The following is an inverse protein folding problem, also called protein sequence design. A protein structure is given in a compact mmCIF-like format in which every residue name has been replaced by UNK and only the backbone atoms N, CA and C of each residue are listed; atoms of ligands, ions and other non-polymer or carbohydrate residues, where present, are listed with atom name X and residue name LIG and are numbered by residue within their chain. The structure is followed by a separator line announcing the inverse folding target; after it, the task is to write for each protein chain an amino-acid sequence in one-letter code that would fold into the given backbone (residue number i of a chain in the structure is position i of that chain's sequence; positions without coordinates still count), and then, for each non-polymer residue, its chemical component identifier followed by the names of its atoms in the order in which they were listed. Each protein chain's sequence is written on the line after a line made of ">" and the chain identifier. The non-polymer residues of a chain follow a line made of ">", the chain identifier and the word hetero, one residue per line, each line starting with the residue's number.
data_IF_398799757195
#
_entry.id   IF_398799757195
#
_cell.length_a   1.000
_cell.length_b   1.000
_cell.length_c   1.000
_cell.angle_alpha   90.00
_cell.angle_beta   90.00
_cell.angle_gamma   90.00
#
_symmetry.space_group_name_H-M   'P 1'
#
loop_
_entity.id
_entity.type
_entity.pdbx_description
1 polymer ?
#
# COMPACT_ATOMS: atom_id res chain seq x y z
N UNK A 1 11.15 19.77 -6.99
CA UNK A 1 10.27 20.86 -6.62
C UNK A 1 10.47 20.07 -4.94
N UNK A 2 11.05 21.28 -4.50
CA UNK A 2 11.12 20.98 -3.00
C UNK A 2 9.96 21.65 -2.16
N UNK A 3 9.22 21.23 -1.89
CA UNK A 3 7.78 21.48 -1.34
C UNK A 3 8.57 21.87 0.21
N UNK A 4 8.53 23.13 -0.09
CA UNK A 4 8.07 23.72 1.66
C UNK A 4 6.91 23.25 2.34
N UNK A 5 6.71 22.73 2.78
CA UNK A 5 5.58 21.75 3.64
C UNK A 5 5.43 22.85 4.53
N UNK A 6 4.36 23.69 4.46
CA UNK A 6 3.78 24.73 5.47
C UNK A 6 2.60 23.68 5.89
N UNK A 7 3.19 23.48 7.51
CA UNK A 7 2.40 22.44 8.51
C UNK A 7 1.19 23.66 9.12
N UNK A 8 -0.03 23.75 8.94
CA UNK A 8 -0.94 24.40 9.25
C UNK A 8 -0.91 24.04 10.40
N UNK A 9 -1.53 24.40 11.83
CA UNK A 9 -2.18 23.92 13.19
C UNK A 9 -3.10 24.61 12.80
N UNK A 10 -4.16 23.09 13.17
CA UNK A 10 -5.60 23.37 12.52
C UNK A 10 -6.61 23.55 14.08
N UNK A 11 -6.11 23.25 15.53
CA UNK A 11 -6.31 22.88 16.72
C UNK A 11 -6.28 24.31 17.47
N UNK A 12 -6.96 25.45 16.90
CA UNK A 12 -7.38 26.74 17.37
C UNK A 12 -7.11 26.59 19.17
N UNK A 13 -7.91 25.46 19.62
CA UNK A 13 -8.12 25.49 21.10
C UNK A 13 -5.93 25.24 21.80
N UNK A 14 -5.27 24.79 21.08
CA UNK A 14 -4.21 24.51 21.57
C UNK A 14 -3.22 26.06 21.95
N UNK A 15 -3.83 26.75 21.04
CA UNK A 15 -2.93 28.36 21.31
C UNK A 15 -3.59 29.01 21.81
N UNK A 16 -5.04 29.05 21.66
CA UNK A 16 -5.95 29.65 22.93
C UNK A 16 -5.80 29.58 24.48
N UNK A 17 -5.46 28.10 24.86
CA UNK A 17 -5.09 27.76 25.80
C UNK A 17 -3.91 27.75 26.01
N UNK A 18 -2.90 28.65 25.17
CA UNK A 18 -1.51 29.07 26.10
C UNK A 18 -1.28 29.48 27.19
N UNK A 19 -2.09 30.43 27.81
CA UNK A 19 -2.00 31.05 29.01
C UNK A 19 -3.07 30.60 29.89
N UNK A 20 -3.54 29.23 29.77
CA UNK A 20 -4.34 28.60 30.91
C UNK A 20 -3.77 27.45 31.39
N UNK A 21 -3.41 28.09 32.51
CA UNK A 21 -3.17 27.00 33.70
C UNK A 21 -3.04 25.52 33.52
N UNK A 22 -4.37 24.83 33.00
CA UNK A 22 -4.70 23.78 33.03
C UNK A 22 -4.38 23.09 31.71
N UNK A 23 -4.43 24.15 30.67
CA UNK A 23 -4.25 23.76 29.31
C UNK A 23 -2.76 24.09 28.63
N UNK A 24 -1.92 25.03 29.62
CA UNK A 24 -0.48 25.59 28.73
C UNK A 24 0.25 24.03 28.76
N UNK A 25 0.29 22.82 29.48
CA UNK A 25 0.89 21.60 28.57
C UNK A 25 0.91 21.08 27.11
N UNK A 26 -0.64 21.29 26.76
CA UNK A 26 -0.68 21.12 25.17
C UNK A 26 0.11 21.95 24.33
N UNK A 27 0.32 23.24 24.84
CA UNK A 27 1.19 24.27 23.91
C UNK A 27 2.40 24.11 24.17
N UNK A 28 3.05 23.82 25.35
CA UNK A 28 4.11 23.31 25.73
C UNK A 28 4.89 21.77 24.76
N UNK A 29 3.73 20.50 24.51
CA UNK A 29 3.80 19.91 24.04
C UNK A 29 3.76 19.93 22.42
N UNK A 30 3.34 20.91 22.03
CA UNK A 30 3.24 21.13 20.67
C UNK A 30 4.42 21.88 20.17
N UNK A 31 4.41 23.00 21.02
CA UNK A 31 6.43 23.68 20.77
C UNK A 31 7.55 22.73 21.38
N UNK A 32 7.18 21.56 21.97
CA UNK A 32 8.14 20.16 22.04
C UNK A 32 8.16 19.33 20.73
N UNK A 33 7.15 19.74 20.21
CA UNK A 33 7.29 18.66 18.94
C UNK A 33 8.05 19.30 17.74
N UNK A 34 7.29 20.88 17.68
CA UNK A 34 8.37 21.60 16.71
C UNK A 34 9.52 22.35 16.88
N UNK A 35 10.41 22.00 18.13
CA UNK A 35 11.55 21.92 18.43
C UNK A 35 11.93 21.02 17.62
N UNK A 36 13.17 21.21 16.03
CA UNK A 36 13.96 20.41 15.33
C UNK A 36 14.90 19.38 16.45
N UNK A 37 15.47 20.15 17.46
CA UNK A 37 16.27 19.38 18.38
C UNK A 37 16.46 18.20 19.45
N UNK A 38 14.76 17.81 19.21
CA UNK A 38 14.01 17.09 19.66
C UNK A 38 13.50 15.70 18.30
N UNK A 39 13.63 16.34 17.01
CA UNK A 39 13.20 15.39 16.13
C UNK A 39 14.22 14.36 16.58
N UNK A 40 13.50 12.91 16.50
CA UNK A 40 13.85 11.66 16.86
C UNK A 40 14.88 11.59 15.51
N UNK A 41 16.07 10.57 16.13
CA UNK A 41 16.82 9.86 14.98
C UNK A 41 15.99 9.01 13.74
N UNK A 42 16.53 9.61 12.58
CA UNK A 42 16.13 8.62 11.63
C UNK A 42 16.58 7.32 11.26
N UNK A 43 16.11 6.35 11.81
CA UNK A 43 16.82 5.03 12.08
C UNK A 43 16.03 4.62 10.66
N UNK A 44 17.07 3.46 10.14
CA UNK A 44 16.26 2.59 9.23
C UNK A 44 16.25 1.64 9.12
N UNK A 45 14.89 1.43 8.69
CA UNK A 45 14.13 0.15 9.26
C UNK A 45 14.69 -1.10 8.75
N UNK A 46 15.33 -1.29 7.62
CA UNK A 46 16.71 -2.51 7.49
C UNK A 46 17.22 -2.53 9.23
N UNK A 47 17.79 -1.73 10.03
CA UNK A 47 18.20 -1.99 10.96
C UNK A 47 17.54 -2.77 12.03
N UNK A 48 15.91 -2.56 12.13
CA UNK A 48 15.12 -2.98 13.03
C UNK A 48 15.17 -5.30 12.63
N UNK A 49 15.81 -5.60 11.16
CA UNK A 49 16.36 -6.85 11.34
C UNK A 49 17.20 -7.51 12.30
N UNK A 50 17.86 -6.53 12.56
CA UNK A 50 19.08 -7.33 13.66
C UNK A 50 18.61 -7.00 15.60
N UNK A 51 17.08 -6.17 15.59
CA UNK A 51 17.11 -5.98 16.79
C UNK A 51 16.58 -7.35 17.33
N UNK A 52 16.42 -7.50 18.76
CA UNK A 52 16.23 -8.60 19.52
C UNK A 52 15.04 -8.83 19.85
N UNK A 53 14.46 -10.06 20.16
CA UNK A 53 12.81 -9.98 20.33
C UNK A 53 13.07 -9.13 21.59
N UNK A 54 11.86 -8.81 21.88
CA UNK A 54 11.34 -8.10 22.95
C UNK A 54 9.93 -8.52 23.43
N UNK A 55 10.08 -9.23 24.29
CA UNK A 55 8.23 -8.95 24.62
C UNK A 55 8.31 -8.31 26.34
N UNK A 56 7.18 -7.79 26.53
CA UNK A 56 7.04 -6.95 27.83
C UNK A 56 6.00 -7.41 28.94
N UNK A 57 5.39 -8.75 28.69
CA UNK A 57 4.95 -9.37 29.83
C UNK A 57 4.76 -10.99 29.90
N UNK A 58 5.49 -11.73 30.79
CA UNK A 58 5.98 -11.51 30.99
C UNK A 58 7.22 -11.12 30.42
N UNK A 59 8.70 -10.06 31.02
CA UNK A 59 9.34 -9.40 30.11
C UNK A 59 10.42 -10.68 29.63
N UNK A 60 10.35 -10.12 28.43
CA UNK A 60 11.83 -11.38 27.64
C UNK A 60 12.71 -10.46 26.18
N UNK A 61 13.94 -10.94 27.02
CA UNK A 61 14.59 -10.35 25.70
C UNK A 61 15.17 -11.91 25.24
N UNK A 62 15.00 -11.58 24.02
CA UNK A 62 15.98 -12.88 23.36
C UNK A 62 16.58 -12.60 21.87
N UNK A 63 17.69 -13.14 22.30
CA UNK A 63 19.07 -12.32 20.92
C UNK A 63 18.33 -12.97 19.70
N UNK A 64 18.41 -12.39 18.42
CA UNK A 64 18.36 -12.48 17.55
C UNK A 64 18.95 -14.06 16.78
N UNK A 65 18.54 -14.90 16.35
CA UNK A 65 19.08 -16.30 16.03
C UNK A 65 19.03 -15.74 14.23
N UNK A 66 20.55 -16.18 13.94
CA UNK A 66 20.67 -16.38 12.41
C UNK A 66 19.54 -17.37 11.89
N UNK A 67 19.36 -18.55 11.96
CA UNK A 67 18.63 -19.04 11.65
C UNK A 67 17.04 -19.13 11.47
N UNK A 68 16.39 -18.04 12.19
CA UNK A 68 15.30 -17.33 11.91
C UNK A 68 15.29 -16.29 10.56
N UNK A 69 16.40 -16.05 10.16
CA UNK A 69 16.62 -14.68 8.70
C UNK A 69 16.45 -15.56 7.37
N UNK A 70 16.09 -16.79 7.04
CA UNK A 70 15.92 -17.14 5.57
C UNK A 70 14.71 -17.31 5.26
N UNK A 71 14.46 -15.83 5.07
CA UNK A 71 13.00 -15.34 4.67
C UNK A 71 12.21 -14.95 3.29
N UNK A 72 13.54 -15.14 2.58
CA UNK A 72 13.32 -14.31 1.07
C UNK A 72 12.56 -14.86 0.72
N UNK A 73 12.26 -16.17 0.78
CA UNK A 73 10.83 -17.23 -0.16
C UNK A 73 10.00 -17.56 1.29
N UNK A 74 9.79 -17.21 2.66
CA UNK A 74 8.75 -17.19 3.63
C UNK A 74 7.59 -17.02 3.29
N UNK A 75 6.58 -17.89 3.18
CA UNK A 75 4.99 -17.73 3.17
C UNK A 75 4.90 -17.44 4.43
N UNK A 76 3.35 -17.57 4.36
CA UNK A 76 2.60 -17.46 6.13
C UNK A 76 3.03 -19.01 6.81
N UNK A 77 3.43 -19.96 6.02
CA UNK A 77 3.34 -21.77 6.65
C UNK A 77 4.49 -21.67 7.52
N UNK A 78 5.67 -20.90 6.56
CA UNK A 78 6.99 -20.95 7.05
C UNK A 78 7.52 -20.37 7.83
N UNK A 79 6.17 -18.93 8.12
CA UNK A 79 6.61 -18.38 9.28
C UNK A 79 5.84 -18.78 10.51
N UNK A 80 4.92 -19.39 10.54
CA UNK A 80 4.25 -20.39 11.73
C UNK A 80 5.34 -21.26 11.90
N UNK A 81 5.83 -22.35 11.03
CA UNK A 81 6.83 -23.28 11.63
C UNK A 81 7.77 -22.45 12.70
N UNK A 82 8.64 -21.30 12.11
CA UNK A 82 9.15 -20.66 12.87
C UNK A 82 8.29 -20.46 14.38
N UNK A 83 7.37 -20.05 14.28
CA UNK A 83 6.80 -19.28 15.39
C UNK A 83 6.60 -20.46 16.56
N UNK A 84 5.60 -22.07 15.77
CA UNK A 84 6.08 -23.20 16.60
C UNK A 84 7.25 -23.29 17.58
N UNK A 85 8.43 -23.20 16.42
CA UNK A 85 9.34 -24.16 16.92
C UNK A 85 10.14 -23.38 18.38
N UNK A 86 9.92 -21.90 18.22
CA UNK A 86 10.58 -21.55 18.92
C UNK A 86 9.29 -20.94 20.24
N UNK A 87 8.14 -20.62 20.14
CA UNK A 87 7.67 -21.08 20.98
C UNK A 87 7.00 -22.53 22.12
N UNK A 88 7.53 -23.62 21.45
CA UNK A 88 8.09 -24.97 21.81
C UNK A 88 9.37 -24.84 22.67
N UNK A 89 10.22 -24.26 22.55
CA UNK A 89 11.45 -24.13 22.96
C UNK A 89 11.72 -23.29 24.24
N UNK A 90 10.65 -21.97 24.37
CA UNK A 90 10.90 -21.06 24.94
C UNK A 90 9.23 -20.59 25.44
N UNK A 91 8.87 -21.50 26.98
CA UNK A 91 7.10 -21.45 27.01
C UNK A 91 6.49 -20.19 27.52
N UNK A 92 7.40 -18.96 27.69
CA UNK A 92 7.45 -17.89 28.21
C UNK A 92 7.24 -16.93 27.45
N UNK A 93 7.29 -17.25 25.61
CA UNK A 93 6.83 -16.35 24.88
C UNK A 93 5.63 -16.88 24.06
N UNK A 94 5.22 -15.16 23.98
CA UNK A 94 4.03 -14.82 23.28
C UNK A 94 3.99 -15.81 21.96
N UNK A 95 3.19 -16.04 21.18
CA UNK A 95 3.16 -16.64 19.79
C UNK A 95 3.11 -15.70 18.98
N UNK A 96 1.92 -14.41 19.26
CA UNK A 96 1.40 -13.25 18.60
C UNK A 96 2.26 -12.60 18.19
N UNK A 97 3.10 -12.09 19.39
CA UNK A 97 3.97 -10.80 19.13
C UNK A 97 5.26 -11.37 18.76
N UNK A 98 5.46 -12.71 18.85
CA UNK A 98 6.67 -13.21 18.06
C UNK A 98 6.43 -13.32 16.50
N UNK A 99 5.56 -13.76 16.50
CA UNK A 99 4.94 -14.01 15.06
C UNK A 99 4.50 -12.47 14.09
N UNK A 100 4.31 -11.44 14.72
CA UNK A 100 4.75 -9.89 14.45
C UNK A 100 5.81 -9.64 14.42
N UNK A 101 7.12 -9.79 15.29
CA UNK A 101 8.54 -9.68 15.50
C UNK A 101 9.05 -10.53 13.87
N UNK A 102 8.67 -11.72 13.67
CA UNK A 102 9.27 -12.41 12.44
C UNK A 102 8.96 -11.91 11.10
N UNK A 103 7.43 -11.77 11.67
CA UNK A 103 6.62 -11.36 10.06
C UNK A 103 7.40 -9.67 9.67
N UNK A 104 7.52 -8.82 10.41
CA UNK A 104 8.14 -7.88 10.16
C UNK A 104 9.90 -7.55 9.51
N UNK A 105 10.49 -8.49 10.15
CA UNK A 105 11.92 -9.22 9.30
C UNK A 105 11.68 -9.74 8.15
N UNK A 106 10.34 -10.53 7.69
CA UNK A 106 10.09 -11.21 6.48
C UNK A 106 10.58 -10.08 5.75
N UNK A 107 8.96 -9.32 5.83
CA UNK A 107 8.78 -8.29 4.98
C UNK A 107 9.73 -7.21 5.11
N UNK A 108 11.05 -7.20 5.77
CA UNK A 108 12.26 -6.37 5.55
C UNK A 108 13.14 -7.01 4.69
N UNK A 109 13.45 -8.23 4.97
CA UNK A 109 14.50 -9.33 3.74
C UNK A 109 13.77 -9.53 2.73
N UNK A 110 12.20 -9.24 2.14
CA UNK A 110 11.57 -9.53 0.73
C UNK A 110 11.49 -8.19 0.45
N UNK A 111 11.79 -7.40 0.97
CA UNK A 111 11.56 -5.35 0.24
C UNK A 111 12.89 -5.53 -0.24
N UNK A 112 14.22 -6.04 0.72
CA UNK A 112 15.51 -6.52 -0.34
C UNK A 112 15.61 -7.12 -1.55
N UNK A 113 15.04 -7.99 -0.94
CA UNK A 113 14.93 -9.09 -2.37
C UNK A 113 14.08 -8.53 -3.45
N UNK A 114 13.00 -7.88 -3.24
CA UNK A 114 12.49 -6.99 -4.40
C UNK A 114 13.37 -6.26 -5.04
N UNK A 115 13.72 -4.98 -4.36
CA UNK A 115 15.09 -3.99 -4.89
C UNK A 115 15.86 -4.75 -5.24
N UNK A 116 16.89 -6.11 -4.60
CA UNK A 116 17.73 -6.20 -5.34
C UNK A 116 17.16 -7.40 -6.81
N UNK A 117 16.38 -7.81 -6.85
CA UNK A 117 15.77 -8.28 -8.24
C UNK A 117 16.34 -7.39 -9.35
N UNK A 118 15.69 -5.77 -9.12
CA UNK A 118 15.31 -4.87 -9.68
C UNK A 118 16.55 -3.96 -10.37
N UNK A 119 17.62 -4.20 -9.11
CA UNK A 119 19.33 -3.99 -9.07
C UNK A 119 19.83 -4.37 -9.91
N UNK A 120 20.09 -5.27 -9.14
CA UNK A 120 20.82 -6.43 -9.98
C UNK A 120 20.45 -7.87 -10.51
N UNK A 121 21.31 -8.13 -11.94
CA UNK A 121 20.99 -9.33 -12.73
C UNK A 121 22.06 -10.25 -11.73
N UNK A 122 21.49 -11.13 -11.12
CA UNK A 122 22.33 -11.70 -10.23
C UNK A 122 23.14 -13.09 -11.06
N UNK A 123 22.83 -13.00 -12.18
CA UNK A 123 23.42 -14.19 -13.34
C UNK A 123 25.16 -13.43 -13.70
N UNK A 124 24.99 -11.84 -13.51
CA UNK A 124 26.10 -10.80 -14.09
C UNK A 124 27.43 -11.46 -12.73
N UNK A 125 29.16 -11.63 -13.38
CA UNK A 125 30.10 -11.94 -12.97
C UNK A 125 30.46 -10.80 -12.09
N UNK A 126 29.81 -10.03 -11.62
CA UNK A 126 29.93 -8.44 -11.07
C UNK A 126 28.30 -8.47 -10.43
N UNK A 127 27.45 -9.55 -10.07
CA UNK A 127 26.64 -9.25 -9.28
C UNK A 127 27.31 -8.92 -7.65
N UNK A 128 28.18 -10.31 -7.12
CA UNK A 128 28.68 -10.02 -5.87
C UNK A 128 28.96 -8.34 -5.41
N UNK A 129 29.95 -7.69 -6.63
CA UNK A 129 29.95 -6.04 -6.03
C UNK A 129 28.80 -5.37 -5.97
N UNK A 130 27.80 -5.24 -7.09
CA UNK A 130 26.79 -4.34 -6.72
C UNK A 130 26.15 -4.74 -5.74
N UNK A 131 25.68 -6.14 -5.45
CA UNK A 131 25.23 -6.59 -4.19
C UNK A 131 25.63 -5.51 -3.17
N UNK A 132 27.02 -5.60 -2.38
CA UNK A 132 27.99 -4.54 -1.87
C UNK A 132 27.54 -3.37 -1.50
N UNK A 133 27.90 -2.76 -3.00
CA UNK A 133 27.71 -1.22 -3.64
C UNK A 133 26.30 -1.14 -3.06
N UNK A 134 25.53 -1.38 -3.54
CA UNK A 134 23.85 -1.47 -3.06
C UNK A 134 23.73 -1.34 -1.43
N UNK A 135 24.15 -2.21 -0.74
CA UNK A 135 23.86 -2.15 0.58
C UNK A 135 24.75 -1.03 1.09
N UNK A 136 26.17 -0.67 0.86
CA UNK A 136 27.16 0.23 1.43
C UNK A 136 26.43 1.26 1.08
N UNK A 137 25.34 1.58 -0.06
CA UNK A 137 24.87 3.44 -0.23
C UNK A 137 23.47 3.41 0.95
N UNK A 138 22.70 2.41 1.64
CA UNK A 138 21.86 2.43 2.10
C UNK A 138 21.97 3.40 3.60
N UNK A 139 20.89 4.04 3.87
CA UNK A 139 20.50 4.71 5.14
C UNK A 139 21.25 3.86 6.11
N UNK A 140 21.09 2.68 5.82
CA UNK A 140 21.16 2.01 7.60
C UNK A 140 23.11 1.30 7.38
N UNK A 141 23.67 1.31 6.18
CA UNK A 141 24.66 1.56 6.25
C UNK A 141 25.25 2.47 7.03
N UNK A 142 25.51 3.45 6.66
CA UNK A 142 25.89 4.64 7.09
C UNK A 142 25.41 5.12 8.57
N UNK A 143 24.58 4.71 9.05
CA UNK A 143 24.26 5.03 10.54
C UNK A 143 24.78 4.00 11.30
N UNK A 144 25.18 2.21 10.92
CA UNK A 144 25.25 1.48 11.74
C UNK A 144 26.99 1.67 12.13
N UNK A 145 27.57 1.12 13.26
CA UNK A 145 28.90 0.57 13.35
C UNK A 145 29.46 -0.29 12.71
N UNK A 146 30.96 -0.73 12.91
CA UNK A 146 31.61 -1.80 12.06
C UNK A 146 31.11 -2.91 12.09
N UNK A 147 30.69 -3.49 13.48
CA UNK A 147 30.41 -4.91 13.52
C UNK A 147 28.66 -4.95 12.63
N UNK A 148 27.92 -4.10 12.68
CA UNK A 148 26.62 -3.83 11.87
C UNK A 148 26.42 -3.73 10.56
N UNK A 149 27.57 -2.81 9.89
CA UNK A 149 28.03 -2.72 8.49
C UNK A 149 28.35 -4.23 7.75
N UNK A 150 29.04 -5.69 8.66
CA UNK A 150 29.62 -6.31 8.19
C UNK A 150 28.48 -7.20 8.08
N UNK A 151 27.33 -7.66 9.22
CA UNK A 151 26.10 -8.46 9.33
C UNK A 151 24.89 -7.95 7.79
N UNK A 152 25.15 -6.37 7.62
CA UNK A 152 24.54 -5.96 6.30
C UNK A 152 24.94 -6.58 5.12
N UNK A 153 26.36 -6.49 5.06
CA UNK A 153 26.46 -6.65 3.62
C UNK A 153 26.55 -8.30 3.51
N UNK A 154 26.52 -9.68 4.72
CA UNK A 154 26.28 -10.55 4.74
C UNK A 154 24.79 -10.82 4.29
N UNK A 155 23.84 -10.05 5.01
CA UNK A 155 22.14 -10.11 5.06
C UNK A 155 22.21 -9.93 3.26
N UNK A 156 22.73 -9.19 2.17
CA UNK A 156 22.37 -8.38 1.40
C UNK A 156 23.47 -9.62 0.68
N UNK A 157 23.98 -10.48 0.23
CA UNK A 157 25.07 -11.23 -0.26
C UNK A 157 24.04 -12.70 -0.16
N UNK A 158 23.49 -12.98 1.57
CA UNK A 158 22.85 -14.17 1.19
C UNK A 158 21.56 -13.99 0.48
N UNK A 159 20.87 -12.82 0.79
CA UNK A 159 19.28 -12.45 -0.08
C UNK A 159 19.75 -12.86 -1.35
N UNK A 160 21.18 -11.93 -1.98
CA UNK A 160 21.16 -12.32 -3.53
C UNK A 160 21.52 -13.54 -4.17
N UNK A 161 22.46 -14.45 -3.16
CA UNK A 161 22.37 -16.24 -3.17
C UNK A 161 21.58 -16.72 -3.05
N UNK A 162 20.21 -16.31 -2.64
CA UNK A 162 19.05 -17.32 -2.35
C UNK A 162 18.52 -16.51 -3.77
N UNK A 163 18.23 -15.61 -4.54
CA UNK A 163 17.43 -15.16 -5.60
C UNK A 163 17.54 -15.86 -6.45
N UNK A 164 19.45 -16.03 -6.54
CA UNK A 164 20.18 -16.64 -7.59
C UNK A 164 19.77 -18.19 -7.36
N UNK A 165 20.09 -18.93 -6.19
CA UNK A 165 19.66 -20.51 -6.24
C UNK A 165 18.21 -21.00 -6.43
N UNK A 166 17.23 -20.19 -6.06
CA UNK A 166 15.84 -20.73 -5.82
C UNK A 166 14.73 -19.38 -6.86
N UNK A 167 15.31 -19.17 -7.25
CA UNK A 167 14.36 -18.71 -8.59
C UNK A 167 14.39 -18.18 -9.63
N UNK A 168 13.85 -19.02 -11.28
CA UNK A 168 14.72 -18.53 -12.59
C UNK A 168 14.46 -17.15 -12.94
N UNK A 169 14.52 -17.01 -13.99
CA UNK A 169 14.92 -15.62 -14.76
C UNK A 169 13.13 -14.64 -14.84
N UNK A 170 11.98 -15.93 -15.09
CA UNK A 170 10.73 -15.70 -15.20
C UNK A 170 10.06 -15.19 -13.82
N UNK A 171 10.48 -16.04 -12.74
CA UNK A 171 10.21 -15.64 -11.46
C UNK A 171 10.77 -14.24 -10.78
N UNK A 172 12.06 -14.44 -11.00
CA UNK A 172 12.83 -12.68 -10.76
C UNK A 172 12.36 -11.98 -11.16
N UNK A 173 11.82 -12.31 -12.70
CA UNK A 173 11.38 -10.71 -13.15
C UNK A 173 9.84 -10.65 -13.01
N UNK A 174 9.07 -11.61 -12.57
CA UNK A 174 7.95 -11.17 -11.71
C UNK A 174 7.90 -10.77 -9.92
N UNK A 175 8.89 -10.74 -9.10
CA UNK A 175 9.44 -10.26 -8.17
C UNK A 175 9.93 -8.69 -8.54
N UNK A 176 10.15 -8.86 -8.85
CA UNK A 176 10.85 -7.06 -9.82
C UNK A 176 9.50 -6.56 -10.18
N UNK A 177 8.26 -6.98 -10.89
CA UNK A 177 7.30 -5.86 -11.07
C UNK A 177 6.34 -5.76 -9.74
N UNK A 178 6.58 -6.42 -8.95
CA UNK A 178 5.68 -6.66 -7.46
C UNK A 178 5.97 -5.89 -6.71
N UNK A 179 4.96 -5.35 -5.47
CA UNK A 179 5.57 -5.05 -4.00
C UNK A 179 5.29 -5.88 -3.49
N UNK A 180 4.70 -7.18 -3.98
CA UNK A 180 4.19 -8.30 -2.69
C UNK A 180 5.33 -9.10 -2.80
N UNK A 181 5.69 -9.72 -1.32
CA UNK A 181 6.54 -10.80 -1.26
C UNK A 181 6.76 -11.72 -2.43
N UNK A 182 7.65 -12.28 -2.39
CA UNK A 182 8.19 -13.30 -3.29
C UNK A 182 6.91 -14.39 -3.15
N UNK A 183 7.06 -15.24 -1.81
CA UNK A 183 5.96 -16.11 -1.62
C UNK A 183 4.22 -15.47 -2.61
N UNK A 184 3.67 -14.56 -1.91
CA UNK A 184 2.86 -14.16 -2.45
C UNK A 184 2.44 -14.13 -3.85
N UNK A 185 3.48 -13.16 -4.48
CA UNK A 185 3.69 -13.57 -6.02
C UNK A 185 3.31 -14.85 -6.80
N UNK A 186 4.55 -15.91 -6.27
CA UNK A 186 4.11 -17.01 -6.51
C UNK A 186 2.70 -18.20 -6.02
N UNK A 187 2.32 -17.63 -5.70
CA UNK A 187 0.46 -17.68 -4.74
C UNK A 187 -0.23 -17.48 -5.76
N UNK A 188 -0.13 -15.96 -6.32
CA UNK A 188 -1.29 -15.50 -7.02
C UNK A 188 -1.05 -15.72 -8.50
N UNK A 189 0.44 -15.70 -8.74
CA UNK A 189 0.77 -16.29 -10.43
C UNK A 189 0.12 -17.71 -10.80
N UNK A 190 0.51 -18.78 -9.57
CA UNK A 190 -0.51 -19.82 -9.67
C UNK A 190 -1.42 -20.02 -10.13
N UNK A 191 -2.34 -19.49 -9.00
CA UNK A 191 -3.76 -19.07 -9.14
C UNK A 191 -4.56 -18.56 -10.50
N UNK A 192 -3.47 -17.26 -10.96
CA UNK A 192 -3.98 -17.10 -12.04
C UNK A 192 -4.26 -18.04 -13.08
N UNK A 193 -3.03 -18.79 -13.43
CA UNK A 193 -2.74 -19.89 -14.28
C UNK A 193 -3.91 -21.22 -13.80
N UNK A 194 -3.89 -21.75 -12.72
CA UNK A 194 -4.84 -22.67 -12.63
C UNK A 194 -5.99 -22.35 -12.53
N UNK A 195 -6.74 -21.15 -12.83
CA UNK A 195 -7.96 -20.61 -13.21
C UNK A 195 -8.71 -19.61 -14.24
N UNK A 196 -7.70 -19.65 -14.95
CA UNK A 196 -7.31 -18.58 -16.28
C UNK A 196 -9.14 -19.01 -16.72
N UNK A 197 -9.53 -20.20 -17.30
CA UNK A 197 -11.14 -20.10 -18.11
C UNK A 197 -11.98 -19.91 -17.00
N UNK A 198 -11.85 -19.43 -15.76
CA UNK A 198 -12.81 -19.34 -15.23
C UNK A 198 -12.95 -18.01 -15.21
N UNK A 199 -11.93 -17.18 -14.65
CA UNK A 199 -11.90 -15.79 -14.99
C UNK A 199 -12.11 -15.25 -15.95
N UNK A 200 -11.66 -15.97 -16.92
CA UNK A 200 -11.88 -14.95 -18.51
C UNK A 200 -13.36 -15.36 -18.82
N UNK A 201 -14.41 -16.51 -18.17
CA UNK A 201 -15.56 -16.54 -18.08
C UNK A 201 -16.50 -15.66 -17.13
N UNK A 202 -15.99 -15.22 -16.25
CA UNK A 202 -15.84 -13.81 -14.93
C UNK A 202 -16.12 -12.73 -15.73
N UNK A 203 -15.49 -11.93 -16.23
CA UNK A 203 -15.13 -11.39 -16.86
C UNK A 203 -16.09 -10.85 -18.15
N UNK A 204 -16.19 -11.68 -18.94
CA UNK A 204 -17.69 -11.33 -19.88
C UNK A 204 -19.21 -11.84 -19.08
N UNK A 205 -18.98 -12.31 -18.16
CA UNK A 205 -20.12 -12.59 -17.39
C UNK A 205 -20.57 -11.19 -16.18
N UNK A 206 -19.04 -10.36 -16.24
CA UNK A 206 -19.49 -9.13 -15.04
C UNK A 206 -19.33 -9.28 -14.00
N UNK A 207 -18.70 -10.43 -13.48
CA UNK A 207 -18.46 -11.28 -11.95
C UNK A 207 -17.03 -11.38 -11.59
N UNK A 208 -15.97 -10.56 -12.62
CA UNK A 208 -14.34 -11.32 -12.45
C UNK A 208 -14.22 -10.08 -10.88
N UNK A 209 -14.78 -9.11 -10.57
CA UNK A 209 -14.26 -8.45 -9.36
C UNK A 209 -14.61 -9.12 -8.24
N UNK A 210 -15.54 -9.82 -7.99
CA UNK A 210 -15.66 -10.39 -6.95
C UNK A 210 -14.57 -11.68 -6.28
N UNK A 211 -14.36 -12.40 -7.61
CA UNK A 211 -13.55 -13.52 -7.66
C UNK A 211 -11.92 -12.80 -7.30
N UNK A 212 -11.88 -11.40 -8.22
CA UNK A 212 -10.01 -11.20 -7.87
C UNK A 212 -10.11 -10.80 -6.10
N UNK A 213 -11.28 -9.87 -6.11
CA UNK A 213 -10.97 -9.36 -5.07
C UNK A 213 -10.99 -10.35 -3.75
N UNK A 214 -11.72 -11.40 -4.13
CA UNK A 214 -11.84 -12.61 -2.69
C UNK A 214 -10.28 -13.11 -2.83
N UNK A 215 -9.54 -13.26 -4.02
CA UNK A 215 -8.58 -13.78 -3.77
C UNK A 215 -7.72 -12.63 -3.01
N UNK A 216 -7.59 -11.75 -3.74
CA UNK A 216 -7.17 -10.33 -3.17
C UNK A 216 -6.56 -9.98 -1.78
N UNK A 217 -7.83 -10.07 -1.11
CA UNK A 217 -8.00 -9.48 0.38
C UNK A 217 -6.46 -10.19 1.25
N UNK A 218 -6.36 -11.60 1.47
CA UNK A 218 -5.42 -12.35 2.05
C UNK A 218 -4.24 -11.04 2.02
N UNK A 219 -3.81 -10.57 0.90
CA UNK A 219 -2.28 -9.90 0.64
C UNK A 219 -2.69 -8.93 1.31
N UNK A 220 -4.05 -8.00 1.64
CA UNK A 220 -4.31 -6.77 1.93
C UNK A 220 -3.70 -6.50 3.63
N UNK A 221 -2.81 -5.50 3.58
CA UNK A 221 -2.13 -5.34 4.77
C UNK A 221 -2.88 -4.23 5.56
N UNK A 222 -4.09 -3.50 4.91
CA UNK A 222 -4.56 -2.43 5.69
C UNK A 222 -5.23 -2.69 7.02
N UNK A 223 -4.70 -1.73 7.98
CA UNK A 223 -5.34 -2.09 9.56
C UNK A 223 -7.34 -1.68 9.15
N UNK A 224 -7.45 -0.68 8.30
CA UNK A 224 -9.12 -0.49 8.45
C UNK A 224 -9.83 -1.54 7.66
N UNK A 225 -8.96 -2.45 7.16
CA UNK A 225 -9.88 -3.42 6.65
C UNK A 225 -9.68 -4.86 7.67
N UNK A 226 -8.56 -5.09 8.30
CA UNK A 226 -8.41 -5.78 8.94
C UNK A 226 -9.19 -5.72 9.97
N UNK A 227 -9.43 -4.45 10.89
CA UNK A 227 -10.27 -4.26 12.23
C UNK A 227 -11.58 -4.17 11.79
N UNK A 228 -12.20 -5.00 10.52
CA UNK A 228 -13.90 -4.94 10.64
C UNK A 228 -13.89 -6.46 10.94
N UNK A 229 -14.79 -6.53 12.12
CA UNK A 229 -15.37 -7.66 12.77
C UNK A 229 -15.95 -8.75 11.99
N UNK A 230 -16.30 -8.43 10.49
CA UNK A 230 -17.07 -9.33 9.84
C UNK A 230 -16.65 -9.10 8.36
N UNK A 231 -16.02 -9.45 7.49
CA UNK A 231 -15.35 -9.56 6.24
C UNK A 231 -16.04 -9.16 4.79
N UNK A 232 -17.82 -10.03 5.59
CA UNK A 232 -18.74 -9.89 4.45
C UNK A 232 -19.27 -8.44 3.96
N UNK A 233 -18.88 -7.50 4.49
CA UNK A 233 -18.64 -6.06 4.40
C UNK A 233 -18.06 -5.51 3.88
N UNK A 234 -17.41 -5.80 3.44
CA UNK A 234 -15.88 -5.43 2.57
C UNK A 234 -16.23 -5.05 0.86
N UNK A 235 -16.92 -6.06 0.51
CA UNK A 235 -17.06 -6.49 -1.16
C UNK A 235 -18.35 -5.47 -1.57
N UNK A 236 -19.67 -5.25 -0.68
CA UNK A 236 -20.71 -4.19 -0.67
C UNK A 236 -19.93 -2.78 -0.68
N UNK A 237 -19.22 -2.74 0.26
CA UNK A 237 -18.48 -1.45 0.41
C UNK A 237 -17.64 -1.23 -0.72
N UNK A 238 -16.89 -1.76 -1.23
CA UNK A 238 -15.91 -1.40 -2.13
C UNK A 238 -16.67 -0.94 -3.64
N UNK A 239 -18.24 -2.45 -3.46
CA UNK A 239 -19.06 -2.37 -4.78
C UNK A 239 -18.92 -0.83 -4.46
N UNK A 240 -20.06 -0.01 -3.33
CA UNK A 240 -20.04 1.47 -3.13
C UNK A 240 -19.42 2.58 -3.54
N UNK A 241 -17.94 2.01 -2.92
CA UNK A 241 -17.07 2.82 -3.24
C UNK A 241 -16.82 3.27 -4.68
N UNK A 242 -16.52 1.69 -5.63
CA UNK A 242 -16.44 2.05 -7.02
C UNK A 242 -17.38 3.02 -8.01
N UNK A 243 -18.39 2.67 -7.27
CA UNK A 243 -19.68 3.40 -8.25
C UNK A 243 -19.57 5.40 -7.81
N UNK A 244 -18.91 5.66 -6.48
CA UNK A 244 -18.73 6.80 -6.26
C UNK A 244 -19.20 7.42 -5.31
N UNK A 245 -20.08 6.57 -4.62
CA UNK A 245 -20.72 7.08 -3.24
C UNK A 245 -19.32 7.72 -2.08
N UNK A 246 -20.75 8.82 -1.71
CA UNK A 246 -19.75 9.41 -0.72
C UNK A 246 -19.25 8.76 0.47
N UNK A 247 -18.54 9.15 1.52
CA UNK A 247 -18.23 8.41 2.43
C UNK A 247 -19.22 8.77 3.45
N UNK A 248 -20.26 9.45 3.41
CA UNK A 248 -21.43 9.79 4.68
C UNK A 248 -22.29 8.17 4.41
N UNK A 249 -22.65 7.67 2.12
CA UNK A 249 -23.50 6.89 2.73
C UNK A 249 -22.75 5.97 2.76
N UNK A 250 -21.25 5.62 2.54
CA UNK A 250 -20.65 4.11 2.69
C UNK A 250 -21.04 3.96 4.29
N UNK A 251 -20.68 4.72 4.92
CA UNK A 251 -20.63 4.74 6.60
C UNK A 251 -21.81 4.29 6.70
N UNK A 252 -22.65 4.91 6.58
CA UNK A 252 -24.72 4.69 6.62
C UNK A 252 -24.73 2.95 6.54
N UNK A 253 -24.03 2.77 5.50
CA UNK A 253 -24.30 1.51 4.93
C UNK A 253 -23.40 0.21 5.89
N UNK A 254 -22.41 0.53 6.30
CA UNK A 254 -21.30 -0.07 7.67
C UNK A 254 -22.56 0.08 8.30
N UNK A 255 -23.09 0.80 9.01
CA UNK A 255 -24.12 1.14 10.25
C UNK A 255 -25.29 0.30 10.29
N UNK A 256 -26.01 0.38 9.06
CA UNK A 256 -27.02 -0.06 8.76
C UNK A 256 -27.31 -2.07 8.74
N UNK A 257 -25.74 -2.29 8.40
CA UNK A 257 -25.24 -3.50 8.31
C UNK A 257 -24.52 -4.30 9.37
N UNK A 258 -24.57 -3.32 10.67
CA UNK A 258 -24.48 -3.95 12.05
C UNK A 258 -23.40 -3.88 12.41
N UNK A 259 -22.10 -3.50 11.59
CA UNK A 259 -20.50 -3.47 11.79
C UNK A 259 -20.22 -3.12 12.74
N UNK A 260 -18.90 -3.41 13.59
CA UNK A 260 -18.00 -3.04 14.29
C UNK A 260 -16.60 -2.93 13.89
N UNK A 261 -16.19 -1.78 14.21
CA UNK A 261 -14.62 -1.46 13.83
C UNK A 261 -13.98 -0.97 15.44
N UNK A 262 -13.53 -2.39 15.89
CA UNK A 262 -12.97 -2.90 17.21
C UNK A 262 -14.40 -2.73 18.20
N UNK A 263 -14.56 -1.91 19.30
CA UNK A 263 -15.81 -1.92 20.33
C UNK A 263 -16.44 -0.90 19.50
N UNK A 264 -16.46 -0.26 18.70
CA UNK A 264 -17.16 1.48 18.17
C UNK A 264 -17.90 1.29 17.02
N UNK A 265 -19.02 2.37 16.85
CA UNK A 265 -19.54 2.14 15.54
C UNK A 265 -19.02 2.86 14.67
N UNK A 266 -19.11 2.81 12.76
CA UNK A 266 -18.30 3.08 12.06
C UNK A 266 -18.25 4.54 12.20
N UNK A 267 -17.56 5.79 11.59
CA UNK A 267 -17.67 7.19 11.96
C UNK A 267 -17.11 7.45 10.11
N UNK A 268 -17.30 8.57 9.93
CA UNK A 268 -16.76 9.11 8.68
C UNK A 268 -15.55 9.10 8.73
N UNK A 269 -14.36 8.74 9.65
CA UNK A 269 -13.21 8.77 9.06
C UNK A 269 -12.86 7.54 9.09
N UNK A 270 -13.62 6.24 9.75
CA UNK A 270 -13.57 4.93 9.22
C UNK A 270 -13.73 4.72 7.89
N UNK A 271 -14.74 5.67 7.69
CA UNK A 271 -15.44 5.03 6.00
C UNK A 271 -14.25 5.89 5.06
N UNK A 272 -13.67 7.10 5.26
CA UNK A 272 -12.44 7.27 4.72
C UNK A 272 -11.29 6.67 4.80
N UNK A 273 -10.86 5.62 6.09
CA UNK A 273 -9.90 4.74 6.24
C UNK A 273 -10.02 3.98 5.45
N UNK A 274 -11.18 3.13 5.23
CA UNK A 274 -11.80 2.06 4.54
C UNK A 274 -11.25 2.07 2.93
N UNK A 275 -12.17 3.32 2.90
CA UNK A 275 -11.79 3.43 1.29
C UNK A 275 -10.45 4.17 0.57
N UNK A 276 -9.89 5.04 1.01
CA UNK A 276 -8.68 5.92 0.36
C UNK A 276 -7.34 4.84 0.79
N UNK A 277 -7.49 4.35 2.33
CA UNK A 277 -6.58 3.13 2.88
C UNK A 277 -6.54 1.87 2.53
N UNK A 278 -7.40 1.66 2.93
CA UNK A 278 -8.45 0.15 2.48
C UNK A 278 -8.25 -0.44 0.91
N UNK A 279 -9.02 0.59 0.13
CA UNK A 279 -9.47 0.53 -1.24
C UNK A 279 -8.57 0.83 -2.19
N UNK A 280 -8.32 2.46 -2.11
CA UNK A 280 -7.81 3.25 -3.09
C UNK A 280 -6.26 3.10 -2.96
N UNK A 281 -5.76 2.75 -1.91
CA UNK A 281 -4.04 2.27 -1.70
C UNK A 281 -3.87 1.04 -1.75
N UNK A 282 -4.35 0.28 -0.56
CA UNK A 282 -3.43 -1.35 -0.51
C UNK A 282 -4.12 -2.77 -1.35
N UNK A 283 -5.72 -2.20 -1.69
CA UNK A 283 -6.06 -3.11 -2.07
C UNK A 283 -5.60 -3.27 -3.85
N UNK A 284 -5.83 -1.84 -4.60
CA UNK A 284 -5.28 -1.02 -5.95
C UNK A 284 -4.16 -1.72 -5.91
N UNK A 285 -3.23 -1.50 -5.10
CA UNK A 285 -1.63 -2.37 -5.22
C UNK A 285 -1.55 -3.74 -5.17
N UNK A 286 -2.60 -4.46 -4.75
CA UNK A 286 -2.72 -6.03 -4.89
C UNK A 286 -3.15 -6.63 -6.52
N UNK A 287 -4.29 -5.17 -6.71
CA UNK A 287 -4.54 -5.63 -7.86
C UNK A 287 -4.00 -5.23 -9.40
N UNK A 288 -2.67 -4.29 -8.74
CA UNK A 288 -1.63 -3.94 -9.88
C UNK A 288 -0.59 -5.14 -10.35
N UNK A 289 -0.74 -6.09 -8.57
CA UNK A 289 0.56 -6.78 -8.80
C UNK A 289 -0.19 -7.77 -9.80
N UNK A 290 -1.80 -8.28 -9.69
CA UNK A 290 -2.69 -9.34 -10.08
C UNK A 290 -2.70 -9.06 -11.57
N UNK A 291 -2.93 -7.88 -11.84
CA UNK A 291 -2.73 -7.24 -13.74
C UNK A 291 -1.34 -7.46 -14.16
N UNK A 292 -0.46 -7.39 -13.18
CA UNK A 292 1.11 -7.85 -14.07
C UNK A 292 0.99 -9.13 -14.22
N UNK A 293 1.29 -9.60 -13.32
CA UNK A 293 0.79 -11.95 -12.92
C UNK A 293 -0.16 -11.72 -14.24
N UNK A 294 -1.28 -11.43 -14.51
CA UNK A 294 -1.97 -11.56 -15.60
C UNK A 294 -1.64 -11.96 -16.82
N UNK A 295 -0.50 -10.56 -16.85
CA UNK A 295 -0.06 -10.42 -18.93
C UNK A 295 0.60 -11.77 -19.42
N UNK A 296 1.31 -12.49 -18.54
CA UNK A 296 1.84 -13.81 -19.32
C UNK A 296 0.56 -14.71 -19.52
N UNK A 297 -0.24 -14.77 -18.89
CA UNK A 297 -1.58 -15.57 -18.59
C UNK A 297 -2.62 -15.80 -19.65
N UNK A 298 -2.95 -14.16 -20.02
CA UNK A 298 -3.92 -13.69 -20.89
C UNK A 298 -4.15 -12.19 -20.70
N UNK A 299 -3.79 -11.37 -22.39
CA UNK A 299 -4.31 -9.91 -22.62
C UNK A 299 -5.31 -9.84 -21.76
N UNK A 300 -6.55 -10.36 -22.30
CA UNK A 300 -7.64 -10.29 -22.04
C UNK A 300 -8.16 -10.23 -20.72
N UNK A 301 -7.63 -10.95 -19.65
CA UNK A 301 -7.52 -10.66 -18.62
C UNK A 301 -7.05 -10.29 -17.74
N UNK A 302 -5.58 -9.36 -18.19
CA UNK A 302 -4.78 -8.82 -17.82
C UNK A 302 -5.46 -7.16 -18.16
N UNK A 303 -6.02 -6.99 -19.24
CA UNK A 303 -6.88 -5.83 -19.54
C UNK A 303 -8.26 -5.88 -18.40
N UNK A 304 -8.60 -6.85 -18.27
CA UNK A 304 -10.20 -7.18 -17.60
C UNK A 304 -9.77 -6.50 -16.03
N UNK A 305 -8.44 -6.93 -15.21
CA UNK A 305 -7.99 -6.95 -13.97
C UNK A 305 -7.80 -5.15 -14.43
N UNK A 306 -7.20 -4.55 -14.66
CA UNK A 306 -6.48 -3.30 -14.93
C UNK A 306 -7.53 -2.22 -14.66
N UNK A 307 -8.62 -2.63 -15.75
CA UNK A 307 -9.87 -1.77 -15.51
C UNK A 307 -10.40 -2.16 -13.72
N UNK A 308 -10.44 -3.02 -13.49
CA UNK A 308 -10.94 -2.77 -12.46
C UNK A 308 -9.58 -2.34 -11.16
N UNK A 309 -8.36 -2.33 -11.34
CA UNK A 309 -7.30 -1.67 -10.31
C UNK A 309 -7.70 -0.26 -10.60
N UNK A 310 -8.38 0.53 -11.91
CA UNK A 310 -8.16 1.43 -11.96
C UNK A 310 -9.71 2.12 -11.17
N UNK A 311 -10.53 1.60 -11.19
CA UNK A 311 -11.93 1.29 -10.71
C UNK A 311 -11.69 1.40 -9.11
N UNK A 312 -11.00 0.78 -8.62
CA UNK A 312 -10.87 0.72 -7.22
C UNK A 312 -9.84 1.55 -6.53
N UNK A 313 -8.97 2.08 -7.37
CA UNK A 313 -8.22 3.43 -7.04
C UNK A 313 -8.50 4.79 -6.70
N UNK A 314 -9.17 4.65 -7.74
CA UNK A 314 -9.74 6.33 -8.08
C UNK A 314 -11.53 6.12 -7.60
N UNK A 315 -11.75 5.36 -6.98
CA UNK A 315 -13.18 5.27 -6.45
C UNK A 315 -13.85 5.46 -7.80
N UNK A 316 -14.05 5.17 -8.47
CA UNK A 316 -14.54 5.69 -9.93
C UNK A 316 -15.27 4.47 -10.41
N UNK A 317 -16.56 3.99 -11.32
CA UNK A 317 -16.72 3.41 -11.76
C UNK A 317 -16.36 3.11 -13.02
N UNK A 318 -17.17 4.25 -13.92
CA UNK A 318 -17.24 5.23 -15.05
C UNK A 318 -16.13 5.46 -16.00
N UNK A 319 -15.75 5.03 -17.17
CA UNK A 319 -14.39 5.33 -17.68
C UNK A 319 -14.51 7.14 -17.89
N UNK A 320 -15.58 7.92 -18.02
CA UNK A 320 -15.62 9.32 -18.08
C UNK A 320 -15.17 10.01 -16.60
N UNK A 321 -15.66 9.48 -15.79
CA UNK A 321 -15.11 10.04 -14.61
C UNK A 321 -13.57 9.58 -14.27
N UNK A 322 -12.85 8.46 -14.58
CA UNK A 322 -11.73 7.93 -14.34
C UNK A 322 -10.85 9.13 -15.13
N UNK A 323 -11.53 9.04 -16.69
CA UNK A 323 -10.70 10.05 -17.43
C UNK A 323 -10.43 11.52 -16.57
N UNK A 324 -11.29 12.03 -16.20
CA UNK A 324 -11.38 13.24 -15.78
C UNK A 324 -10.33 13.43 -14.53
N UNK A 325 -10.79 12.73 -13.52
CA UNK A 325 -9.74 12.64 -12.24
C UNK A 325 -8.38 12.18 -13.16
N UNK A 326 -7.91 11.40 -13.94
CA UNK A 326 -6.79 10.76 -14.19
C UNK A 326 -5.75 12.12 -15.06
N UNK A 327 -6.45 13.05 -15.60
CA UNK A 327 -5.92 14.31 -16.24
C UNK A 327 -6.10 15.09 -15.25
N UNK A 328 -6.30 15.18 -14.11
CA UNK A 328 -5.61 16.14 -13.00
C UNK A 328 -7.23 16.74 -11.59
N UNK A 329 -8.55 16.71 -12.81
CA UNK A 329 -9.38 17.04 -11.75
C UNK A 329 -9.00 15.59 -10.37
N UNK A 330 -8.47 15.51 -9.68
CA UNK A 330 -8.30 14.66 -8.68
C UNK A 330 -9.12 14.47 -7.65
N UNK A 331 -10.46 14.68 -7.48
CA UNK A 331 -11.55 14.82 -6.98
C UNK A 331 -12.62 13.81 -7.38
N UNK A 332 -13.13 13.42 -6.56
CA UNK A 332 -14.09 12.35 -7.13
C UNK A 332 -15.76 12.87 -7.61
N UNK A 333 -16.07 13.42 -6.48
CA UNK A 333 -17.27 14.76 -6.81
C UNK A 333 -16.76 15.53 -7.99
N UNK A 334 -15.91 16.02 -8.05
CA UNK A 334 -15.93 16.90 -9.35
C UNK A 334 -15.62 15.78 -10.66
N UNK A 335 -14.98 15.35 -10.63
CA UNK A 335 -14.40 14.26 -11.53
C UNK A 335 -15.93 13.75 -11.99
N UNK A 336 -16.69 13.11 -11.45
CA UNK A 336 -18.26 12.62 -11.50
C UNK A 336 -19.22 14.13 -11.94
N UNK A 337 -19.05 15.34 -11.89
CA UNK A 337 -19.88 16.26 -11.68
C UNK A 337 -19.40 16.49 -13.81
N UNK A 338 -18.30 16.40 -13.66
CA UNK A 338 -17.32 16.61 -15.39
C UNK A 338 -18.06 15.61 -16.02
N UNK A 339 -17.89 14.44 -15.74
CA UNK A 339 -18.50 13.06 -16.83
C UNK A 339 -19.87 13.27 -17.33
N UNK A 340 -20.69 13.94 -15.96
CA UNK A 340 -22.07 13.99 -16.27
C UNK A 340 -22.69 15.30 -17.22
N UNK A 341 -21.73 16.20 -17.19
CA UNK A 341 -21.61 17.70 -17.87
C UNK A 341 -20.98 16.97 -19.19
N UNK A 342 -20.19 16.63 -19.47
CA UNK A 342 -19.75 15.73 -20.82
C UNK A 342 -19.31 14.89 -21.31
N UNK A 343 -20.57 14.44 -22.16
CA UNK A 343 -20.43 13.03 -22.92
C UNK A 343 -19.28 12.65 -23.98
N UNK A 344 -19.03 11.75 -23.82
CA UNK A 344 -17.91 11.04 -24.90
C UNK A 344 -16.86 11.01 -24.85
N UNK A 345 -16.40 11.22 -23.06
CA UNK A 345 -14.91 11.12 -23.02
C UNK A 345 -14.34 9.73 -22.33
N UNK A 346 -13.64 9.38 -23.25
CA UNK A 346 -12.90 7.61 -22.67
C UNK A 346 -11.80 7.56 -21.95
N UNK A 347 -10.88 8.93 -22.34
CA UNK A 347 -9.51 9.02 -21.80
C UNK A 347 -8.81 10.60 -21.23
N UNK A 348 -8.13 10.47 -21.05
CA UNK A 348 -7.02 11.76 -21.28
C UNK A 348 -6.91 12.54 -21.78
N UNK A 349 -6.85 12.18 -23.36
CA UNK A 349 -6.86 12.89 -24.13
C UNK A 349 -7.66 13.59 -24.55
N UNK A 350 -9.17 13.18 -24.26
CA UNK A 350 -10.50 13.30 -24.87
C UNK A 350 -10.41 14.35 -23.73
N UNK A 351 -10.52 14.80 -22.59
CA UNK A 351 -10.36 15.45 -21.43
C UNK A 351 -9.48 16.64 -22.06
N UNK A 352 -8.06 16.26 -22.19
CA UNK A 352 -7.31 17.57 -22.88
C UNK A 352 -8.27 18.35 -23.57
N UNK A 353 -8.52 17.17 -25.61
CA UNK A 353 -9.20 18.40 -26.16
C UNK A 353 -10.11 18.96 -25.84
N UNK A 354 -11.21 18.40 -24.78
CA UNK A 354 -12.89 19.28 -23.92
C UNK A 354 -12.49 20.68 -23.81
N UNK A 355 -11.15 20.42 -22.73
CA UNK A 355 -10.55 21.59 -22.19
C UNK A 355 -9.95 22.57 -23.17
N UNK A 356 -9.36 22.26 -24.43
CA UNK A 356 -8.66 23.11 -25.44
C UNK A 356 -9.94 23.71 -26.33
N UNK A 357 -10.99 22.91 -26.58
CA UNK A 357 -12.09 23.79 -27.65
C UNK A 357 -13.20 24.31 -26.83
N UNK A 358 -13.58 23.59 -25.79
CA UNK A 358 -15.11 24.15 -25.12
C UNK A 358 -14.64 24.81 -23.38
N UNK A 359 -13.47 25.39 -23.59
CA UNK A 359 -13.35 26.08 -22.44
C UNK A 359 -13.78 26.59 -21.48
N UNK A 360 -15.31 27.51 -22.08
CA UNK A 360 -16.22 28.09 -21.31
C UNK A 360 -16.67 27.56 -20.77
N UNK A 361 -17.29 26.57 -21.12
CA UNK A 361 -18.26 25.27 -20.69
C UNK A 361 -17.83 24.45 -19.85
N UNK A 362 -16.41 24.22 -19.69
CA UNK A 362 -15.48 23.82 -18.72
C UNK A 362 -15.49 24.78 -17.24
N UNK A 363 -15.49 25.76 -17.73
CA UNK A 363 -15.32 26.86 -16.74
C UNK A 363 -16.32 27.42 -15.63
N UNK A 364 -17.25 27.15 -16.45
CA UNK A 364 -18.95 27.35 -16.41
C UNK A 364 -19.63 26.16 -15.42
N UNK A 365 -18.93 24.28 -15.80
CA UNK A 365 -19.06 23.54 -15.24
C UNK A 365 -18.51 23.79 -13.70
N UNK A 366 -17.03 24.26 -13.52
CA UNK A 366 -16.60 24.36 -12.57
C UNK A 366 -17.04 25.82 -11.35
N UNK A 367 -17.46 26.24 -11.95
CA UNK A 367 -18.09 27.93 -11.08
C UNK A 367 -17.72 27.33 -9.70
N UNK A 368 -18.54 26.55 -9.22
CA UNK A 368 -19.43 25.74 -7.95
C UNK A 368 -18.27 24.91 -6.87
N UNK A 369 -16.98 24.97 -7.68
CA UNK A 369 -15.71 23.91 -7.14
C UNK A 369 -14.56 25.09 -6.65
N UNK A 370 -13.70 24.37 -5.83
CA UNK A 370 -12.50 24.97 -5.20
C UNK A 370 -11.97 25.56 -6.70
N UNK A 371 -11.26 26.93 -6.81
CA UNK A 371 -10.58 27.75 -7.93
C UNK A 371 -9.21 26.77 -8.60
N UNK A 372 -8.78 25.92 -7.72
CA UNK A 372 -7.73 25.08 -7.81
C UNK A 372 -8.27 24.41 -9.23
N UNK A 373 -9.47 23.85 -9.71
CA UNK A 373 -10.14 22.87 -10.68
C UNK A 373 -9.98 23.71 -11.55
N UNK A 374 -10.56 25.18 -11.73
CA UNK A 374 -9.97 26.14 -13.23
C UNK A 374 -8.76 26.21 -13.39
N UNK A 375 -7.28 26.07 -12.09
CA UNK A 375 -6.27 26.25 -12.58
C UNK A 375 -5.76 24.87 -13.43
N UNK A 376 -6.60 23.95 -13.19
CA UNK A 376 -6.26 22.57 -13.81
C UNK A 376 -6.48 22.81 -15.50
N UNK A 377 -7.79 22.95 -15.33
CA UNK A 377 -8.54 23.16 -17.02
C UNK A 377 -7.60 24.01 -17.70
N UNK A 378 -6.88 25.13 -17.48
CA UNK A 378 -6.19 26.45 -18.23
C UNK A 378 -4.95 25.54 -18.48
N UNK A 379 -4.31 24.79 -17.20
CA UNK A 379 -3.01 23.56 -17.69
C UNK A 379 -3.57 22.84 -18.88
N UNK A 380 -4.21 22.11 -18.83
CA UNK A 380 -4.77 21.12 -20.03
C UNK A 380 -4.93 21.85 -21.45
N UNK A 381 -5.46 23.12 -21.28
CA UNK A 381 -5.61 23.67 -22.31
C UNK A 381 -4.94 24.48 -22.81
N UNK A 382 -3.48 24.38 -22.33
CA UNK A 382 -2.08 25.21 -22.77
C UNK A 382 -1.39 24.00 -23.43
N UNK A 383 -1.31 22.40 -22.78
CA UNK A 383 -0.11 21.70 -23.21
C UNK A 383 -1.28 20.64 -24.55
#
# INVERSE_FOLDING_TARGET
>A
MHTESSVIFSAAEIFDGRENYNQRWRWVAAKKLLDATNAEPSKSSILEIFDDYQQAVPPVVLPADPAWLDLVFADAGTIEAVVDAVVAKYDVISGSEFRDYITGRARAIQSIAAYLATHVDVDDPDAAKKVEDLAANTLAYHLADGATRAKLLEVFSAIAAKLKGNADADYRALIRKSPLPPADIKVLSTWLTAHQAVLLKAAEEGTLLELVVEQALPFVAAKSLRGLDTKLVVLPALKSWIVGSTFSEIQADLVAAGVKIGNSWPTAEHAVSICEDGFGYHLAMILASITDLAEPVSQKLCDAVASFQRQVKNGLGDDPSNAFYEAGFADRVVAQALAAAFLGIADRSAVRRLCRKNRDAVFIALKDFPDYFMSVARELSAT
#
